data_IF_260228652691
#
_entry.id   IF_260228652691
#
_cell.length_a   1.000
_cell.length_b   1.000
_cell.length_c   1.000
_cell.angle_alpha   90.00
_cell.angle_beta   90.00
_cell.angle_gamma   90.00
#
_symmetry.space_group_name_H-M   'P 1'
#
loop_
_entity.id
_entity.type
_entity.pdbx_description
1 polymer ?
#
# COMPACT_ATOMS: atom_id res chain seq x y z
N UNK A 1 -13.89 -15.17 -0.04
CA UNK A 1 -13.95 -13.52 -1.01
C UNK A 1 -12.53 -12.91 -0.29
N UNK A 2 -11.37 -12.57 -0.82
CA UNK A 2 -10.38 -11.52 -1.30
C UNK A 2 -10.18 -11.15 0.26
N UNK A 3 -9.27 -11.99 1.49
CA UNK A 3 -8.29 -11.51 2.00
C UNK A 3 -7.39 -10.03 1.22
N UNK A 4 -7.50 -8.99 1.84
CA UNK A 4 -6.41 -8.18 1.36
C UNK A 4 -5.13 -7.94 2.79
N UNK A 5 -5.14 -9.12 3.49
CA UNK A 5 -4.49 -9.19 4.52
C UNK A 5 -2.53 -9.56 3.55
N UNK A 6 -1.43 -9.01 3.81
CA UNK A 6 -0.48 -9.43 3.29
C UNK A 6 0.09 -8.54 1.64
N UNK A 7 -0.84 -7.43 1.48
CA UNK A 7 -0.52 -6.35 0.37
C UNK A 7 0.44 -5.51 0.56
N UNK A 8 1.79 -6.04 -0.33
CA UNK A 8 2.94 -4.57 0.13
C UNK A 8 2.35 -3.20 -0.89
N UNK A 9 2.75 -2.40 0.03
CA UNK A 9 2.76 -0.76 -0.72
C UNK A 9 3.95 0.03 -1.11
N UNK A 10 4.04 0.31 -2.44
CA UNK A 10 5.37 1.19 -2.26
C UNK A 10 5.13 2.71 -3.01
N UNK A 11 6.33 3.58 -2.59
CA UNK A 11 6.06 4.89 -2.88
C UNK A 11 7.18 4.87 -4.13
N UNK A 12 6.48 5.60 -5.67
CA UNK A 12 7.45 5.62 -6.43
C UNK A 12 8.48 6.14 -6.71
N UNK A 13 8.01 7.54 -5.47
CA UNK A 13 8.44 8.71 -5.45
C UNK A 13 10.07 7.94 -4.29
N UNK A 14 9.95 8.08 -3.36
CA UNK A 14 11.02 7.66 -2.14
C UNK A 14 11.13 6.53 -1.90
N UNK A 15 10.48 5.10 -3.00
CA UNK A 15 10.89 4.09 -2.95
C UNK A 15 10.71 3.57 -1.89
N UNK A 16 9.86 4.26 -0.27
CA UNK A 16 9.40 3.57 0.70
C UNK A 16 8.63 2.36 0.31
N UNK A 17 8.49 1.27 1.41
CA UNK A 17 7.75 0.07 0.74
C UNK A 17 7.19 -0.23 2.46
N UNK A 18 5.68 -0.86 2.55
CA UNK A 18 4.83 -0.96 3.78
C UNK A 18 4.15 -2.12 3.56
N UNK A 19 4.14 -2.94 4.27
CA UNK A 19 2.92 -4.00 4.36
C UNK A 19 1.62 -3.78 4.93
N UNK A 20 0.41 -3.88 4.17
CA UNK A 20 -0.78 -3.76 4.84
C UNK A 20 -1.25 -5.42 5.74
N UNK A 21 -0.60 -5.16 7.26
CA UNK A 21 -1.19 -6.09 8.08
C UNK A 21 -2.67 -6.41 8.37
N UNK A 22 -3.49 -5.05 8.08
CA UNK A 22 -5.03 -5.21 8.14
C UNK A 22 -5.58 -4.63 7.52
N UNK A 23 -6.81 -5.01 6.43
CA UNK A 23 -7.09 -4.50 5.24
C UNK A 23 -8.37 -3.18 6.15
N UNK A 24 -8.80 -2.19 5.39
CA UNK A 24 -9.20 -1.30 5.10
C UNK A 24 -9.59 -0.29 3.44
N UNK A 25 -10.42 0.38 3.73
CA UNK A 25 -10.88 1.05 2.13
C UNK A 25 -10.31 2.65 2.29
N UNK A 26 -9.14 2.19 3.04
CA UNK A 26 -8.17 3.96 3.00
C UNK A 26 -7.85 3.69 1.76
N UNK A 27 -6.99 4.79 1.05
CA UNK A 27 -5.91 4.66 0.06
C UNK A 27 -4.26 5.23 0.74
N UNK A 28 -3.76 4.53 0.80
CA UNK A 28 -2.51 4.83 1.33
C UNK A 28 -2.13 6.25 0.63
N UNK A 29 -1.34 6.63 1.02
CA UNK A 29 -0.79 8.18 0.36
C UNK A 29 0.63 8.77 0.70
N UNK A 30 1.76 8.51 0.11
CA UNK A 30 3.04 8.51 0.42
C UNK A 30 3.84 9.94 -0.51
N UNK A 31 4.50 10.83 0.25
CA UNK A 31 4.69 11.75 -1.17
C UNK A 31 3.70 12.47 -1.87
N UNK A 32 2.70 12.69 -1.43
CA UNK A 32 1.53 13.39 -2.12
C UNK A 32 0.44 12.44 -3.18
N UNK A 33 1.42 11.17 -3.16
CA UNK A 33 0.61 10.25 -4.59
C UNK A 33 0.30 9.32 -3.80
N UNK A 34 -0.88 8.35 -4.25
CA UNK A 34 -1.16 7.28 -3.92
C UNK A 34 -0.25 6.30 -3.95
N UNK A 35 -0.08 5.13 -2.87
CA UNK A 35 0.98 4.58 -2.96
C UNK A 35 0.92 2.97 -4.37
N UNK A 36 1.65 2.63 -4.72
CA UNK A 36 1.11 1.42 -5.78
C UNK A 36 1.36 0.01 -4.90
N UNK A 37 0.37 -1.14 -5.16
CA UNK A 37 0.52 -2.11 -4.86
C UNK A 37 1.39 -2.70 -5.45
N UNK A 38 2.51 -3.41 -4.58
CA UNK A 38 3.17 -4.43 -4.99
C UNK A 38 2.58 -5.81 -5.13
N UNK A 39 2.63 -6.55 -6.04
CA UNK A 39 2.02 -7.79 -6.31
C UNK A 39 2.70 -9.03 -6.64
#
# INVERSE_FOLDING_TARGET
>A
MTSRKNRRYYCEICRCEVEARRGGDGTLVCCKQAMKEGG
#
